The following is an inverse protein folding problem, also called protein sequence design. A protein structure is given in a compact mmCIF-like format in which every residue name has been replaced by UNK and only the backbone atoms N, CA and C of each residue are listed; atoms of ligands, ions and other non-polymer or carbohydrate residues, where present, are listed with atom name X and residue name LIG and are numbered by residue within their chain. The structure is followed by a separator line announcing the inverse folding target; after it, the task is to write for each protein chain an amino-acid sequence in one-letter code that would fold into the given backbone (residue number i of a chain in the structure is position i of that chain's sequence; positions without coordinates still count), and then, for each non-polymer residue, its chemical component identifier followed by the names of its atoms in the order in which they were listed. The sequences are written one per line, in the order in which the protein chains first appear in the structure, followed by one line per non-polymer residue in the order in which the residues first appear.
data_IF_296630505959
#
_entry.id   IF_296630505959
#
_cell.length_a   1.000
_cell.length_b   1.000
_cell.length_c   1.000
_cell.angle_alpha   90.00
_cell.angle_beta   90.00
_cell.angle_gamma   90.00
#
_symmetry.space_group_name_H-M   'P 1'
#
loop_
_entity.id
_entity.type
_entity.pdbx_description
1 polymer ?
#
# COMPACT_ATOMS: atom_id res chain seq x y z
N UNK A 1 19.95 4.81 13.68
CA UNK A 1 18.67 4.55 14.97
C UNK A 1 18.52 3.36 15.18
N UNK A 2 18.11 3.15 16.87
CA UNK A 2 17.55 1.97 17.45
C UNK A 2 16.74 1.81 17.28
N UNK A 3 16.30 0.33 16.73
CA UNK A 3 14.75 0.06 17.03
C UNK A 3 14.17 0.34 17.88
N UNK A 4 14.18 0.50 19.02
CA UNK A 4 13.22 0.88 19.89
C UNK A 4 13.19 2.75 19.95
N UNK A 5 13.87 3.29 19.12
CA UNK A 5 13.91 5.19 18.99
C UNK A 5 13.28 5.12 17.99
N UNK A 6 13.44 4.33 16.38
CA UNK A 6 12.90 4.20 15.50
C UNK A 6 10.96 3.67 16.04
N UNK A 7 11.13 3.02 16.62
CA UNK A 7 9.54 2.49 17.24
C UNK A 7 8.87 3.60 18.06
N UNK A 8 9.42 4.72 18.96
CA UNK A 8 9.08 5.82 19.96
C UNK A 8 8.81 6.90 18.75
N UNK A 9 9.59 7.11 17.79
CA UNK A 9 9.55 8.34 16.62
C UNK A 9 8.22 8.01 15.63
N UNK A 10 7.99 6.58 15.04
CA UNK A 10 7.21 6.33 14.34
C UNK A 10 5.68 6.26 14.89
N UNK A 11 5.78 5.41 15.87
CA UNK A 11 4.16 4.87 16.47
C UNK A 11 4.31 6.01 17.27
N UNK A 12 3.08 7.24 16.85
CA UNK A 12 2.74 7.59 18.34
C UNK A 12 1.98 6.94 19.06
N UNK A 13 1.94 6.02 19.85
CA UNK A 13 1.72 5.67 20.99
C UNK A 13 2.38 4.27 20.71
N UNK A 14 2.07 3.83 22.50
CA UNK A 14 2.62 2.22 23.44
C UNK A 14 1.37 1.33 22.81
N UNK A 15 1.33 0.52 22.73
CA UNK A 15 0.57 -0.70 22.16
C UNK A 15 -0.02 -1.27 22.89
N UNK A 16 0.80 -1.42 24.28
CA UNK A 16 0.26 -2.49 25.38
C UNK A 16 -1.03 -1.89 25.68
N UNK A 17 -1.33 -0.33 25.80
CA UNK A 17 -2.83 -0.44 26.35
C UNK A 17 -4.48 -0.37 25.33
N UNK A 18 -3.73 -0.48 23.83
CA UNK A 18 -4.82 -0.84 22.55
C UNK A 18 -4.50 -2.49 22.84
N UNK A 19 -6.38 -3.38 22.50
CA UNK A 19 -6.68 -4.49 22.78
C UNK A 19 -6.31 -5.09 20.83
N UNK A 20 -6.76 -5.55 20.07
CA UNK A 20 -7.32 -6.10 19.45
C UNK A 20 -6.78 -4.67 17.78
N UNK A 21 -5.50 -4.77 17.36
CA UNK A 21 -4.95 -3.98 16.64
C UNK A 21 -5.27 -4.39 14.94
N UNK A 22 -5.91 -3.92 13.78
CA UNK A 22 -5.95 -3.66 13.25
C UNK A 22 -4.73 -2.73 12.39
N UNK A 23 -4.21 -3.41 10.91
CA UNK A 23 -3.31 -2.44 10.05
C UNK A 23 -4.39 -2.83 8.75
N UNK A 24 -3.88 -1.52 8.23
CA UNK A 24 -4.69 -1.14 7.28
C UNK A 24 -3.86 -0.29 5.48
N UNK A 25 -3.53 -1.41 5.16
CA UNK A 25 -1.59 -0.81 3.96
C UNK A 25 -2.83 -0.18 2.81
N UNK A 26 -2.60 0.72 2.28
CA UNK A 26 -2.47 1.12 1.32
C UNK A 26 -1.32 1.68 -0.14
N UNK A 27 -0.69 0.56 -0.27
CA UNK A 27 0.10 0.01 -1.17
C UNK A 27 0.72 1.68 -1.74
N UNK A 28 0.02 1.86 -2.84
CA UNK A 28 -0.01 3.37 -3.54
C UNK A 28 0.59 3.95 -2.86
N UNK A 29 0.11 4.39 -1.62
CA UNK A 29 0.64 5.38 -0.82
C UNK A 29 2.04 4.91 0.38
N UNK A 30 2.23 4.32 0.09
CA UNK A 30 3.56 3.59 0.33
C UNK A 30 4.55 4.33 0.04
N UNK A 31 4.67 4.01 -1.62
CA UNK A 31 6.00 4.25 -2.29
C UNK A 31 6.74 5.85 -1.55
N UNK A 32 6.04 6.82 -1.61
CA UNK A 32 6.61 8.02 -0.82
C UNK A 32 7.38 7.82 0.61
N UNK A 33 6.52 7.01 1.26
CA UNK A 33 7.23 6.78 2.94
C UNK A 33 8.26 6.08 2.78
N UNK A 34 7.95 4.83 1.87
CA UNK A 34 9.66 3.96 1.80
C UNK A 34 10.74 4.83 1.14
N UNK A 35 10.57 6.22 0.82
CA UNK A 35 11.95 6.50 0.32
C UNK A 35 12.66 7.31 1.49
N UNK A 36 11.96 7.61 2.47
CA UNK A 36 12.19 8.39 3.43
C UNK A 36 12.46 7.85 4.81
N UNK A 37 11.94 6.51 4.79
CA UNK A 37 12.42 5.51 6.25
C UNK A 37 13.57 4.75 5.62
N UNK A 38 13.84 4.50 4.29
CA UNK A 38 14.80 3.58 3.76
C UNK A 38 15.89 4.37 2.63
N UNK A 39 16.42 5.65 2.88
CA UNK A 39 16.99 6.23 2.43
C UNK A 39 18.53 5.29 1.47
N UNK A 40 19.36 4.81 1.80
CA UNK A 40 20.22 3.72 1.57
C UNK A 40 20.10 3.32 0.65
N UNK A 41 18.71 2.51 0.83
CA UNK A 41 18.09 1.49 0.00
C UNK A 41 17.11 1.94 -1.21
N UNK A 42 16.53 3.25 -1.47
CA UNK A 42 16.25 4.37 -2.14
C UNK A 42 16.86 5.49 -2.45
N UNK A 43 18.41 5.27 -2.42
CA UNK A 43 19.21 6.36 -2.55
C UNK A 43 18.98 7.27 -4.22
N UNK A 44 18.71 6.67 -5.17
CA UNK A 44 18.67 6.82 -6.04
C UNK A 44 17.81 6.85 -7.12
N UNK A 45 17.36 7.55 -8.63
CA UNK A 45 16.12 7.23 -9.28
C UNK A 45 15.70 5.69 -9.72
N UNK A 46 16.34 5.06 -8.97
CA UNK A 46 15.79 3.39 -8.69
C UNK A 46 14.24 3.25 -7.84
N UNK A 47 13.25 2.82 -9.01
CA UNK A 47 12.46 1.89 -8.70
C UNK A 47 12.58 0.91 -7.50
N UNK A 48 13.20 0.73 -6.65
CA UNK A 48 13.26 -0.30 -5.57
C UNK A 48 11.80 -0.79 -5.51
N UNK A 49 11.83 -1.91 -5.51
CA UNK A 49 10.41 -2.63 -5.46
C UNK A 49 10.41 -2.56 -3.89
N UNK A 50 9.31 -2.14 -3.20
CA UNK A 50 9.23 -2.17 -1.45
C UNK A 50 9.07 -2.93 -1.42
N UNK A 51 9.19 -3.88 -0.59
CA UNK A 51 9.47 -4.91 0.31
C UNK A 51 8.32 -5.37 1.01
N UNK A 52 7.50 -6.00 0.46
CA UNK A 52 5.90 -6.51 0.93
C UNK A 52 6.60 -7.20 2.67
N UNK A 53 7.24 -8.03 2.71
CA UNK A 53 7.65 -8.47 3.37
C UNK A 53 7.88 -7.65 4.58
N UNK A 54 9.36 -6.40 4.49
CA UNK A 54 9.12 -5.40 5.64
C UNK A 54 7.97 -4.61 5.85
N UNK A 55 6.83 -4.12 4.85
CA UNK A 55 5.93 -3.79 5.77
C UNK A 55 5.06 -4.71 6.71
N UNK A 56 5.43 -6.00 6.39
CA UNK A 56 4.62 -7.33 7.51
C UNK A 56 5.18 -7.06 8.55
N UNK A 57 6.91 -7.01 8.76
CA UNK A 57 7.04 -6.99 10.00
C UNK A 57 7.15 -5.44 10.69
N UNK A 58 6.69 -4.37 9.96
CA UNK A 58 6.61 -3.13 10.33
C UNK A 58 4.78 -3.33 11.02
N UNK A 59 3.61 -3.94 10.70
CA UNK A 59 2.57 -4.19 10.84
C UNK A 59 2.38 -5.00 12.28
N UNK A 60 3.75 -6.06 12.16
CA UNK A 60 3.89 -6.90 13.67
C UNK A 60 4.16 -6.51 14.80
N UNK A 61 5.17 -5.13 14.58
CA UNK A 61 5.33 -4.23 15.77
C UNK A 61 4.38 -4.08 16.99
N UNK A 62 3.56 -3.93 16.44
CA UNK A 62 2.00 -3.37 17.38
C UNK A 62 1.04 -4.68 17.55
N UNK A 63 2.05 -6.00 17.35
CA UNK A 63 0.88 -6.91 17.32
C UNK A 63 -0.53 -7.27 16.91
N UNK A 64 -0.58 -6.82 15.56
CA UNK A 64 -1.52 -6.81 14.81
C UNK A 64 -2.23 -8.34 14.43
N UNK A 65 -3.79 -8.33 15.18
CA UNK A 65 -4.39 -9.53 14.77
C UNK A 65 -4.83 -9.55 13.52
N UNK A 66 -4.97 -8.67 12.20
CA UNK A 66 -5.19 -8.75 11.30
C UNK A 66 -4.47 -7.59 10.35
N UNK A 67 -4.02 -7.57 9.40
CA UNK A 67 -3.33 -6.79 7.97
C UNK A 67 -3.60 -7.09 6.64
N UNK A 68 -4.57 -5.99 6.74
CA UNK A 68 -5.04 -5.53 4.98
C UNK A 68 -3.95 -4.95 4.22
N UNK A 69 -3.93 -5.52 2.76
CA UNK A 69 -3.12 -4.79 1.66
C UNK A 69 -4.33 -4.36 0.81
N UNK A 70 -4.09 -3.54 0.21
CA UNK A 70 -4.93 -2.36 -0.64
C UNK A 70 -4.22 -2.34 -1.85
N UNK A 71 -4.95 -2.64 -3.22
CA UNK A 71 -3.71 -2.28 -3.88
C UNK A 71 -4.30 -2.89 -5.35
N UNK A 72 -3.84 -1.46 -6.08
CA UNK A 72 -4.28 -1.27 -7.82
C UNK A 72 -3.70 -1.93 -8.57
N UNK A 73 -4.42 -3.25 -9.14
CA UNK A 73 -3.96 -3.72 -10.24
C UNK A 73 -3.61 -3.31 -11.61
N UNK A 74 -3.12 -3.89 -12.40
CA UNK A 74 -3.16 -3.77 -13.96
C UNK A 74 -3.65 -4.98 -14.82
N UNK A 75 -5.01 -5.09 -15.39
CA UNK A 75 -5.72 -6.13 -16.27
C UNK A 75 -4.58 -6.49 -17.13
N UNK A 76 -4.81 -7.53 -17.43
CA UNK A 76 -3.71 -7.96 -18.75
C UNK A 76 -4.53 -7.22 -19.84
N UNK A 77 -3.21 -6.86 -20.98
CA UNK A 77 -3.84 -5.92 -21.79
C UNK A 77 -4.77 -7.05 -22.72
N UNK A 78 -5.79 -7.11 -22.98
CA UNK A 78 -6.55 -7.86 -24.25
C UNK A 78 -6.23 -7.33 -25.62
N UNK A 79 -5.69 -7.29 -25.79
CA UNK A 79 -4.56 -6.57 -27.05
C UNK A 79 -3.53 -7.53 -27.36
N UNK A 80 -2.95 -8.16 -26.33
CA UNK A 80 -1.88 -8.49 -26.37
C UNK A 80 -2.20 -10.09 -26.90
N UNK A 81 -1.44 -10.89 -27.69
CA UNK A 81 -1.60 -12.02 -28.40
C UNK A 81 -1.55 -13.44 -26.67
N UNK A 82 -2.13 -14.32 -26.78
CA UNK A 82 -1.99 -15.32 -25.51
C UNK A 82 -1.02 -15.69 -25.34
N UNK A 83 0.11 -15.97 -24.47
CA UNK A 83 1.10 -16.16 -24.22
C UNK A 83 2.45 -15.14 -24.07
N UNK A 84 2.04 -13.91 -24.98
CA UNK A 84 2.79 -12.67 -24.44
C UNK A 84 2.74 -12.15 -23.10
N UNK A 85 3.97 -11.82 -22.80
CA UNK A 85 4.01 -10.96 -21.78
C UNK A 85 3.63 -9.48 -21.68
N UNK A 86 2.84 -9.41 -20.49
CA UNK A 86 2.34 -8.08 -19.64
C UNK A 86 3.35 -7.87 -19.12
N UNK A 87 4.17 -6.77 -19.12
CA UNK A 87 4.94 -6.69 -17.50
C UNK A 87 3.90 -5.72 -16.31
N UNK A 88 2.87 -5.12 -16.95
CA UNK A 88 2.69 -3.88 -16.33
C UNK A 88 1.44 -5.77 -15.06
N UNK A 89 0.68 -6.09 -15.96
CA UNK A 89 0.00 -7.20 -15.37
C UNK A 89 0.72 -8.10 -14.32
N UNK A 90 1.84 -8.78 -15.22
CA UNK A 90 3.00 -10.18 -14.43
C UNK A 90 3.25 -9.12 -12.93
N UNK A 91 3.91 -8.22 -13.18
CA UNK A 91 4.23 -6.83 -11.74
C UNK A 91 3.21 -6.98 -10.79
N UNK A 92 1.69 -6.82 -11.33
CA UNK A 92 1.11 -6.46 -10.24
C UNK A 92 0.37 -8.00 -9.55
N UNK A 93 0.55 -9.13 -10.75
CA UNK A 93 -0.05 -10.44 -10.29
C UNK A 93 1.17 -10.89 -9.06
N UNK A 94 2.58 -10.61 -9.27
CA UNK A 94 3.46 -10.83 -8.62
C UNK A 94 3.14 -10.03 -7.21
N UNK A 95 3.07 -9.07 -7.22
CA UNK A 95 2.97 -7.82 -6.03
C UNK A 95 1.64 -8.70 -4.83
N UNK A 96 0.05 -9.07 -5.48
CA UNK A 96 -0.50 -9.70 -4.95
C UNK A 96 0.12 -11.09 -4.34
N UNK A 97 0.54 -11.75 -4.88
CA UNK A 97 1.01 -13.44 -4.82
C UNK A 97 2.30 -12.93 -3.34
N UNK A 98 2.66 -11.73 -3.46
CA UNK A 98 3.71 -11.85 -2.61
C UNK A 98 2.93 -10.89 -1.33
N UNK A 99 1.82 -10.39 -1.48
CA UNK A 99 1.28 -10.01 -0.25
C UNK A 99 0.55 -11.31 0.66
N UNK A 100 -0.11 -12.00 -0.46
CA UNK A 100 -0.78 -13.11 0.23
C UNK A 100 0.46 -14.23 0.76
N UNK A 101 1.26 -14.30 -0.02
CA UNK A 101 2.70 -15.17 0.93
C UNK A 101 2.95 -15.12 2.41
N UNK A 102 2.47 -13.44 2.32
CA UNK A 102 3.13 -12.63 4.02
C UNK A 102 1.96 -12.43 4.95
N UNK A 103 0.95 -13.03 4.54
CA UNK A 103 -0.65 -13.50 5.35
C UNK A 103 -1.29 -11.89 5.39
N UNK A 104 -0.93 -11.48 4.45
CA UNK A 104 -1.68 -9.85 4.05
C UNK A 104 -3.39 -10.54 3.60
N UNK A 105 -4.48 -9.96 4.35
CA UNK A 105 -5.69 -10.01 3.45
C UNK A 105 -5.59 -9.17 2.61
N UNK A 106 -5.81 -9.52 1.45
CA UNK A 106 -5.55 -8.97 0.07
C UNK A 106 -6.54 -8.13 -0.75
N UNK A 107 -7.17 -7.10 -0.87
CA UNK A 107 -7.89 -5.70 -1.51
C UNK A 107 -7.53 -5.41 -2.61
N UNK A 108 -8.02 -6.14 -3.85
CA UNK A 108 -7.53 -5.34 -4.76
C UNK A 108 -8.52 -4.81 -6.25
N UNK A 109 -7.77 -3.39 -6.97
CA UNK A 109 -9.24 -2.99 -7.67
C UNK A 109 -8.68 -2.41 -8.34
N UNK A 110 -9.07 -2.67 -10.56
CA UNK A 110 -8.25 -2.46 -11.43
C UNK A 110 -8.01 -0.54 -11.14
N UNK A 111 -6.27 -0.82 -11.51
CA UNK A 111 -6.29 0.86 -11.90
C UNK A 111 -6.83 1.37 -13.51
N UNK A 112 -7.87 2.45 -13.08
CA UNK A 112 -7.96 3.23 -14.40
C UNK A 112 -7.01 4.28 -14.71
N UNK A 113 -7.00 3.92 -16.16
CA UNK A 113 -5.91 5.03 -16.69
C UNK A 113 -6.83 6.36 -16.79
N UNK A 114 -6.65 7.45 -16.19
CA UNK A 114 -7.12 8.80 -16.79
C UNK A 114 -6.96 9.88 -17.27
N UNK A 115 -7.71 10.07 -18.19
CA UNK A 115 -6.51 11.10 -19.30
C UNK A 115 -6.42 12.67 -18.27
N UNK A 116 -5.18 12.86 -18.84
CA UNK A 116 -5.23 14.50 -18.18
C UNK A 116 -4.78 15.33 -19.13
N UNK A 117 -5.07 16.16 -19.02
CA UNK A 117 -5.35 17.64 -19.77
C UNK A 117 -4.21 18.76 -18.80
N UNK A 118 -3.75 19.47 -19.61
CA UNK A 118 -2.67 21.10 -19.22
C UNK A 118 -3.47 22.26 -18.94
N UNK A 119 -3.39 22.83 -18.95
CA UNK A 119 -4.09 24.47 -18.28
C UNK A 119 -4.99 25.22 -19.80
N UNK A 120 -4.51 24.35 -20.59
CA UNK A 120 -4.69 25.32 -21.73
C UNK A 120 -5.94 24.02 -22.13
N UNK A 121 -6.53 22.38 -21.96
CA UNK A 121 -7.17 21.93 -22.07
C UNK A 121 -6.35 20.79 -23.19
N UNK A 122 -4.86 21.27 -23.72
CA UNK A 122 -4.28 19.69 -24.58
C UNK A 122 -3.92 18.70 -23.57
N UNK A 123 -3.93 17.65 -24.22
CA UNK A 123 -4.22 16.23 -23.71
C UNK A 123 -2.68 16.00 -23.48
N UNK A 124 -2.64 15.62 -22.44
CA UNK A 124 -0.98 15.45 -21.99
C UNK A 124 -1.14 13.97 -21.97
N UNK A 125 -1.51 13.22 -21.67
CA UNK A 125 -1.58 11.47 -21.75
C UNK A 125 -2.70 11.29 -20.32
N UNK A 126 -2.31 9.50 -20.33
CA UNK A 126 -3.22 9.18 -19.41
C UNK A 126 -2.07 8.66 -17.91
N UNK A 127 -2.61 8.98 -17.07
CA UNK A 127 -2.31 8.66 -15.64
C UNK A 127 -3.17 7.51 -15.15
N UNK A 128 -2.61 6.35 -14.49
CA UNK A 128 -3.05 5.36 -13.45
C UNK A 128 -3.48 5.79 -12.30
N UNK A 129 -4.95 6.08 -11.85
CA UNK A 129 -5.35 6.52 -10.77
C UNK A 129 -6.10 5.01 -9.98
N UNK A 130 -5.74 4.99 -8.63
CA UNK A 130 -6.42 3.89 -8.09
C UNK A 130 -6.42 4.52 -6.48
N UNK A 131 -7.84 4.84 -5.83
CA UNK A 131 -7.54 5.12 -4.38
C UNK A 131 -8.72 3.89 -3.80
N UNK A 132 -8.34 4.06 -2.73
CA UNK A 132 -8.60 2.90 -1.39
C UNK A 132 -9.53 3.83 -0.43
N UNK A 133 -9.71 4.88 -0.62
CA UNK A 133 -9.92 5.84 0.72
C UNK A 133 -11.51 5.23 1.08
N UNK A 134 -12.45 4.93 0.21
CA UNK A 134 -13.67 4.91 0.51
C UNK A 134 -13.89 3.14 1.01
N UNK A 135 -13.04 2.16 0.41
CA UNK A 135 -12.61 0.78 0.77
C UNK A 135 -12.49 0.40 1.76
N UNK A 136 -11.21 1.74 2.11
CA UNK A 136 -11.03 1.33 3.72
C UNK A 136 -11.47 1.99 4.60
N UNK A 137 -12.16 3.10 4.28
CA UNK A 137 -12.89 3.62 5.12
C UNK A 137 -14.52 2.76 5.63
N UNK A 138 -14.73 1.89 4.69
CA UNK A 138 -15.69 0.62 5.15
C UNK A 138 -15.58 0.08 5.27
N UNK A 139 -13.85 -0.80 5.05
CA UNK A 139 -13.53 -1.78 5.98
C UNK A 139 -13.38 -1.71 7.85
N UNK A 140 -12.89 -0.38 7.90
CA UNK A 140 -12.41 0.18 9.25
C UNK A 140 -14.44 0.38 9.55
N UNK A 141 -14.77 1.22 9.24
CA UNK A 141 -16.41 1.24 10.15
C UNK A 141 -16.82 -0.35 9.97
N UNK A 142 -17.07 -1.04 8.82
CA UNK A 142 -17.89 -2.44 9.16
C UNK A 142 -16.61 -3.58 10.20
N UNK A 143 -15.53 -3.20 10.64
CA UNK A 143 -15.12 -3.88 11.38
C UNK A 143 -14.97 -3.29 12.72
N UNK A 144 -15.62 -2.02 12.80
CA UNK A 144 -15.64 -1.41 14.44
C UNK A 144 -15.29 -2.18 15.53
N UNK A 145 -16.56 -3.24 15.32
CA UNK A 145 -16.61 -4.22 16.78
C UNK A 145 -15.86 -5.16 16.79
N UNK A 146 -14.66 -5.44 15.59
CA UNK A 146 -13.81 -6.78 15.47
C UNK A 146 -12.06 -6.25 15.87
N UNK A 147 -12.23 -4.44 16.49
CA UNK A 147 -11.31 -4.15 16.59
C UNK A 147 -11.49 -2.91 18.39
N UNK A 148 -10.77 -3.07 18.72
CA UNK A 148 -10.24 -1.83 19.77
C UNK A 148 -9.46 -0.77 19.51
N UNK A 149 -8.92 -1.05 18.59
CA UNK A 149 -7.70 0.09 17.60
C UNK A 149 -7.43 -0.03 16.40
N UNK A 150 -7.65 0.85 15.78
CA UNK A 150 -7.21 1.19 14.39
C UNK A 150 -6.19 1.50 14.03
N UNK A 151 -5.08 1.35 12.95
CA UNK A 151 -3.91 1.76 12.54
C UNK A 151 -4.30 1.95 11.00
N UNK A 152 -4.94 3.35 10.79
CA UNK A 152 -4.82 3.44 9.48
C UNK A 152 -3.80 4.72 9.17
N UNK A 153 -2.68 3.82 8.12
CA UNK A 153 -1.84 4.38 7.08
C UNK A 153 -1.69 5.49 6.31
N UNK A 154 -2.22 6.49 5.98
CA UNK A 154 -2.26 7.38 4.94
C UNK A 154 -1.14 8.70 5.31
N UNK A 155 -1.19 9.32 4.07
CA UNK A 155 0.13 10.97 4.20
C UNK A 155 -1.52 11.92 4.89
N UNK A 156 -1.40 12.08 5.46
CA UNK A 156 -2.12 13.68 5.73
C UNK A 156 -0.33 14.91 5.46
N UNK A 157 -0.52 15.26 4.11
CA UNK A 157 0.23 16.56 4.11
C UNK A 157 -0.41 17.97 4.91
N UNK A 158 0.83 18.44 5.60
CA UNK A 158 0.39 19.90 6.13
C UNK A 158 0.62 20.62 4.54
#
# INVERSE_FOLDING_TARGET
MDLQELKTTYFLFDPKPFGRIFAFVDFGNVRPWAKELWPEENKFRFSAEIDIAKIKEVCSWVKTKKSFFYYGYFGRDEKLPEGEKDPRHNKSVYRIDKARKNRFEVVTKETKMIPQYDENGKFVGKFPKCNFDVEITMDIITKISEYETLNYETPNFP
#
